data_IF_028476155338
#
_entry.id   IF_028476155338
#
_cell.length_a   1.000
_cell.length_b   1.000
_cell.length_c   1.000
_cell.angle_alpha   90.00
_cell.angle_beta   90.00
_cell.angle_gamma   90.00
#
_symmetry.space_group_name_H-M   'P 1'
#
loop_
_entity.id
_entity.type
_entity.pdbx_description
1 polymer ?
#
# COMPACT_ATOMS: atom_id res chain seq x y z
N UNK A 1 -11.04 -9.24 19.00
CA UNK A 1 -10.42 -8.19 18.74
C UNK A 1 -10.78 -6.90 17.96
N UNK A 2 -10.77 -5.99 18.35
CA UNK A 2 -11.25 -4.76 16.80
C UNK A 2 -9.95 -4.46 16.70
N UNK A 3 -10.31 -3.70 15.23
CA UNK A 3 -9.50 -3.19 14.57
C UNK A 3 -8.63 -2.12 14.98
N UNK A 4 -9.07 -1.40 15.69
CA UNK A 4 -8.62 0.09 16.51
C UNK A 4 -7.14 -0.66 17.37
N UNK A 5 -7.72 -2.11 17.76
CA UNK A 5 -6.51 -2.56 18.94
C UNK A 5 -5.04 -2.66 17.90
N UNK A 6 -5.09 -3.38 16.97
CA UNK A 6 -4.04 -3.58 16.14
C UNK A 6 -3.13 -2.37 15.83
N UNK A 7 -4.28 -1.23 15.28
CA UNK A 7 -3.98 -0.45 14.76
C UNK A 7 -2.82 0.88 16.38
N UNK A 8 -3.33 0.73 16.93
CA UNK A 8 -2.78 1.26 18.41
C UNK A 8 -1.72 0.75 18.51
N UNK A 9 -1.34 -1.31 18.50
CA UNK A 9 0.02 -1.46 19.06
C UNK A 9 0.79 -1.12 17.76
N UNK A 10 0.46 -0.87 16.56
CA UNK A 10 1.34 -0.24 15.12
C UNK A 10 1.60 0.87 15.53
N UNK A 11 0.86 1.93 16.18
CA UNK A 11 1.13 2.85 16.37
C UNK A 11 2.30 3.36 17.92
N UNK A 12 1.99 2.55 18.31
CA UNK A 12 3.05 2.59 19.67
C UNK A 12 4.33 1.89 19.60
N UNK A 13 4.48 0.76 18.67
CA UNK A 13 5.80 0.52 17.79
C UNK A 13 6.59 1.73 17.19
N UNK A 14 5.86 1.97 16.43
CA UNK A 14 6.08 3.28 15.96
C UNK A 14 6.84 4.40 16.21
N UNK A 15 5.99 4.67 17.50
CA UNK A 15 6.41 6.00 18.13
C UNK A 15 7.59 5.57 19.23
N UNK A 16 7.87 4.41 19.60
CA UNK A 16 8.71 4.08 20.70
C UNK A 16 10.26 3.77 19.47
N UNK A 17 10.06 3.10 18.33
CA UNK A 17 11.13 2.55 17.73
C UNK A 17 11.80 3.68 16.94
N UNK A 18 11.05 5.10 16.76
CA UNK A 18 11.48 6.23 15.64
C UNK A 18 10.93 7.75 16.21
N UNK A 19 12.27 8.15 16.37
CA UNK A 19 12.58 9.67 17.01
C UNK A 19 12.53 9.98 15.51
N UNK A 20 13.28 10.02 14.33
CA UNK A 20 13.64 10.39 13.50
C UNK A 20 12.57 10.39 12.07
N UNK A 21 12.80 10.83 11.21
CA UNK A 21 12.33 10.16 9.68
C UNK A 21 12.26 9.10 9.45
N UNK A 22 11.23 8.62 9.20
CA UNK A 22 11.57 6.96 8.15
C UNK A 22 11.35 6.89 7.12
N UNK A 23 11.78 5.88 6.33
CA UNK A 23 11.85 5.44 5.26
C UNK A 23 10.90 4.48 5.14
N UNK A 24 9.34 4.85 4.07
CA UNK A 24 8.43 3.78 4.20
C UNK A 24 8.50 3.58 2.51
N UNK A 25 7.52 1.85 2.67
CA UNK A 25 7.24 1.45 1.01
C UNK A 25 6.17 1.52 1.56
N UNK A 26 5.36 1.16 0.01
CA UNK A 26 3.90 1.22 0.25
C UNK A 26 3.49 0.10 -1.58
N UNK A 27 2.69 -0.98 -0.67
CA UNK A 27 2.15 -1.60 -2.15
C UNK A 27 0.71 -2.15 -1.87
N UNK A 28 -0.05 -2.72 -2.71
CA UNK A 28 -1.15 -3.33 -1.88
C UNK A 28 -1.06 -4.94 -2.68
N UNK A 29 -1.88 -5.86 -1.90
CA UNK A 29 -1.98 -7.16 -2.79
C UNK A 29 -3.48 -7.41 -2.39
N UNK A 30 -4.35 -8.40 -3.32
CA UNK A 30 -5.27 -9.14 -3.16
C UNK A 30 -5.15 -10.51 -2.41
N UNK A 31 -6.06 -10.90 -2.01
CA UNK A 31 -6.44 -11.64 -1.09
C UNK A 31 -7.92 -12.54 -1.40
N UNK A 32 -7.63 -13.85 -1.80
CA UNK A 32 -9.03 -14.04 -2.44
C UNK A 32 -10.00 -14.69 -1.95
N UNK A 33 -11.40 -13.95 -2.05
CA UNK A 33 -12.56 -14.83 -1.54
C UNK A 33 -13.13 -15.95 -2.02
N UNK A 34 -13.31 -16.66 -0.92
CA UNK A 34 -13.74 -18.35 -1.09
C UNK A 34 -15.56 -18.32 -1.39
N UNK A 35 -15.72 -17.31 -1.81
CA UNK A 35 -16.99 -16.73 -2.63
C UNK A 35 -17.94 -17.54 -3.68
N UNK A 36 -17.70 -17.85 -4.85
CA UNK A 36 -17.79 -19.03 -5.89
C UNK A 36 -17.56 -20.48 -5.74
N UNK A 37 -18.45 -21.35 -5.93
CA UNK A 37 -18.05 -22.85 -6.23
C UNK A 37 -17.53 -22.64 -7.67
N UNK A 38 -16.20 -22.65 -7.86
CA UNK A 38 -15.71 -23.24 -8.59
C UNK A 38 -16.99 -23.92 -9.91
N UNK A 39 -17.50 -25.06 -8.99
CA UNK A 39 -18.23 -25.92 -9.78
C UNK A 39 -19.70 -25.50 -10.26
N UNK A 40 -19.81 -24.11 -9.86
CA UNK A 40 -21.28 -22.94 -10.25
C UNK A 40 -20.28 -22.58 -11.75
N UNK A 41 -19.32 -21.89 -11.45
CA UNK A 41 -18.67 -21.94 -12.73
C UNK A 41 -18.25 -22.93 -13.87
N UNK A 42 -18.25 -24.23 -13.71
CA UNK A 42 -18.35 -25.35 -14.11
C UNK A 42 -19.38 -25.94 -14.57
N UNK A 43 -20.37 -25.85 -14.29
CA UNK A 43 -22.10 -25.98 -14.39
C UNK A 43 -22.31 -25.51 -15.60
N UNK A 44 -21.96 -24.01 -15.78
CA UNK A 44 -22.47 -22.97 -16.26
C UNK A 44 -22.19 -22.51 -17.84
N UNK A 45 -20.80 -23.01 -17.27
CA UNK A 45 -19.57 -23.29 -18.50
C UNK A 45 -19.31 -21.87 -19.11
N UNK A 46 -19.36 -20.90 -18.20
CA UNK A 46 -18.47 -19.66 -17.82
C UNK A 46 -17.15 -19.64 -16.78
N UNK A 47 -16.57 -18.92 -17.78
CA UNK A 47 -15.30 -18.60 -16.88
C UNK A 47 -16.03 -17.37 -16.06
N UNK A 48 -15.83 -17.19 -15.33
CA UNK A 48 -15.99 -16.03 -14.21
C UNK A 48 -14.62 -15.26 -14.14
N UNK A 49 -15.12 -14.44 -14.79
CA UNK A 49 -13.71 -13.85 -15.02
C UNK A 49 -13.20 -12.91 -13.41
N UNK A 50 -14.71 -12.59 -12.63
CA UNK A 50 -15.31 -11.76 -11.55
C UNK A 50 -13.70 -12.26 -10.43
N UNK A 51 -12.83 -12.18 -10.17
CA UNK A 51 -12.16 -12.48 -9.06
C UNK A 51 -12.33 -11.90 -8.12
N UNK A 52 -13.21 -12.32 -7.13
CA UNK A 52 -13.72 -11.55 -5.73
C UNK A 52 -12.77 -11.83 -5.01
N UNK A 53 -11.91 -10.41 -4.49
CA UNK A 53 -10.82 -10.48 -3.85
C UNK A 53 -10.90 -9.35 -2.94
N UNK A 54 -10.29 -9.23 -1.46
CA UNK A 54 -9.99 -8.12 -1.05
C UNK A 54 -8.84 -7.58 -1.20
N UNK A 55 -8.37 -6.42 -1.14
CA UNK A 55 -7.36 -5.33 -1.46
C UNK A 55 -6.69 -5.03 0.03
N UNK A 56 -5.89 -5.57 0.59
CA UNK A 56 -4.92 -5.33 1.62
C UNK A 56 -3.80 -3.98 1.49
N UNK A 57 -3.78 -2.79 1.91
CA UNK A 57 -2.92 -2.03 1.36
C UNK A 57 -1.86 -1.94 2.87
N UNK A 58 -0.84 -1.63 2.62
CA UNK A 58 0.23 -2.02 3.91
C UNK A 58 1.46 -0.78 3.58
N UNK A 59 1.69 -0.27 4.60
CA UNK A 59 3.35 0.71 4.71
C UNK A 59 3.87 -0.08 5.82
N UNK A 60 5.51 -0.21 5.33
CA UNK A 60 6.09 -0.27 6.17
C UNK A 60 7.02 0.50 6.49
N UNK A 61 7.93 0.16 7.45
CA UNK A 61 9.48 0.52 7.35
C UNK A 61 10.18 -0.24 6.68
N UNK A 62 10.90 0.24 5.60
CA UNK A 62 12.14 0.09 5.16
C UNK A 62 12.73 -0.67 5.52
N UNK A 63 13.57 -0.68 7.10
CA UNK A 63 14.96 -0.75 7.58
C UNK A 63 14.33 -2.17 8.28
N UNK A 64 13.12 -2.01 9.23
CA UNK A 64 12.62 -3.17 10.22
C UNK A 64 11.64 -4.03 9.82
N UNK A 65 10.96 -3.77 8.34
CA UNK A 65 9.89 -4.50 7.92
C UNK A 65 9.20 -4.60 8.60
N UNK A 66 8.36 -3.48 9.63
CA UNK A 66 7.70 -3.41 10.28
C UNK A 66 6.39 -2.70 9.62
N UNK A 67 5.10 -3.60 10.01
CA UNK A 67 3.28 -2.43 9.27
C UNK A 67 3.16 -1.62 10.07
N UNK A 68 3.10 -0.54 9.47
CA UNK A 68 3.28 0.53 10.53
C UNK A 68 1.84 1.16 10.57
N UNK A 69 1.13 0.88 9.30
CA UNK A 69 -0.54 0.79 9.18
C UNK A 69 -0.70 0.20 7.87
N UNK A 70 -2.24 0.00 7.98
CA UNK A 70 -3.16 -0.92 7.16
C UNK A 70 -4.24 -0.58 6.28
N UNK A 71 -5.00 -0.76 5.22
CA UNK A 71 -5.48 -0.56 4.94
C UNK A 71 -6.67 -1.52 4.06
N UNK A 72 -7.72 -1.92 4.53
CA UNK A 72 -8.48 -2.85 3.39
C UNK A 72 -9.64 -2.15 2.65
N UNK A 73 -9.85 -2.11 1.02
CA UNK A 73 -10.68 -2.72 0.12
C UNK A 73 -11.56 -3.03 -0.67
N UNK A 74 -12.12 -3.15 -0.85
CA UNK A 74 -12.96 -4.17 -1.84
C UNK A 74 -11.97 -4.11 -3.64
N UNK A 75 -11.93 -5.06 -4.29
CA UNK A 75 -11.30 -5.06 -5.86
C UNK A 75 -11.55 -4.12 -6.44
N UNK A 76 -12.55 -2.96 -6.40
CA UNK A 76 -12.57 -1.75 -7.00
C UNK A 76 -12.23 -0.55 -6.19
N UNK A 77 -11.59 -0.72 -5.37
CA UNK A 77 -10.89 0.18 -4.54
C UNK A 77 -9.65 1.08 -4.99
N UNK A 78 -9.55 2.16 -5.34
CA UNK A 78 -7.90 2.56 -5.85
C UNK A 78 -7.22 2.95 -4.83
N UNK A 79 -6.07 2.53 -4.81
CA UNK A 79 -5.00 2.44 -4.50
C UNK A 79 -4.36 3.70 -3.68
N UNK A 80 -4.01 4.59 -5.09
CA UNK A 80 -4.32 6.00 -4.97
C UNK A 80 -4.76 6.30 -3.85
N UNK A 81 -6.29 6.53 -2.88
CA UNK A 81 -7.34 6.84 -2.40
C UNK A 81 -6.54 6.33 -0.71
N UNK A 82 -6.08 5.47 -0.68
CA UNK A 82 -5.55 4.74 0.44
C UNK A 82 -4.20 5.04 1.00
N UNK A 83 -3.90 5.65 0.04
CA UNK A 83 -2.31 6.32 0.36
C UNK A 83 -2.48 7.61 1.62
N UNK A 84 -2.84 8.63 1.93
CA UNK A 84 -3.08 9.59 2.71
C UNK A 84 -3.98 9.05 3.94
N UNK A 85 -4.66 7.76 3.89
CA UNK A 85 -4.82 7.25 5.16
C UNK A 85 -4.02 6.02 5.96
N UNK A 86 -3.09 5.78 5.19
CA UNK A 86 -1.95 5.34 5.32
C UNK A 86 -0.60 5.71 5.93
N UNK A 87 -0.57 7.35 5.86
CA UNK A 87 0.52 8.25 5.94
C UNK A 87 -0.33 8.82 7.16
N UNK A 88 -1.26 8.99 7.54
CA UNK A 88 -2.24 9.96 8.21
C UNK A 88 -1.67 10.03 9.80
N UNK A 89 -1.49 8.99 10.59
CA UNK A 89 -0.72 9.11 11.94
C UNK A 89 0.79 8.22 11.80
N UNK A 90 1.44 8.47 10.46
CA UNK A 90 2.96 8.40 11.03
C UNK A 90 3.66 9.35 11.21
N UNK A 91 4.70 9.56 11.91
CA UNK A 91 5.77 10.66 12.16
C UNK A 91 5.90 11.80 10.73
N UNK A 92 6.51 12.09 10.75
CA UNK A 92 7.97 12.94 9.53
C UNK A 92 8.81 11.47 8.52
N UNK A 93 7.75 11.88 7.37
CA UNK A 93 8.83 10.73 6.57
C UNK A 93 10.29 11.32 5.99
N UNK A 94 10.84 10.21 5.94
CA UNK A 94 11.94 10.74 4.94
C UNK A 94 11.58 10.31 3.59
N UNK A 95 11.87 9.11 2.70
CA UNK A 95 11.32 8.84 1.40
C UNK A 95 10.38 7.70 1.96
N UNK A 96 9.46 8.02 0.74
CA UNK A 96 8.27 7.78 0.30
C UNK A 96 8.06 6.58 -0.50
N UNK A 97 8.46 5.43 -1.12
CA UNK A 97 8.47 4.51 -2.29
C UNK A 97 7.38 4.10 -2.22
N UNK A 98 6.72 4.13 -3.89
CA UNK A 98 5.14 3.27 -3.94
C UNK A 98 5.16 2.97 -5.64
N UNK A 99 4.21 2.07 -5.49
CA UNK A 99 4.17 1.77 -7.02
C UNK A 99 3.12 2.83 -8.27
N UNK A 100 3.16 2.93 -9.28
CA UNK A 100 2.67 3.59 -10.11
C UNK A 100 0.96 3.75 -9.93
N UNK A 101 0.10 2.91 -9.22
CA UNK A 101 -1.02 2.68 -8.59
C UNK A 101 -1.74 3.96 -7.63
N UNK A 102 -0.63 4.19 -6.83
CA UNK A 102 -0.26 5.20 -5.62
C UNK A 102 0.02 6.78 -6.35
N UNK A 103 0.19 6.77 -7.88
CA UNK A 103 0.49 8.13 -8.60
C UNK A 103 -0.32 8.75 -8.63
N UNK A 104 -0.58 10.12 -7.56
CA UNK A 104 -1.01 10.79 -7.96
C UNK A 104 -0.52 12.66 -7.50
N UNK A 105 -0.76 13.76 -7.72
CA UNK A 105 -0.05 15.00 -7.55
C UNK A 105 -0.59 15.05 -5.88
N UNK A 106 -1.57 14.66 -5.31
CA UNK A 106 -2.06 14.61 -4.03
C UNK A 106 -1.53 14.11 -3.27
N UNK A 107 -1.02 12.85 -3.35
CA UNK A 107 -0.42 11.98 -2.49
C UNK A 107 1.33 12.10 -2.64
N UNK A 108 1.82 12.92 -3.89
CA UNK A 108 2.93 13.48 -3.85
C UNK A 108 3.09 14.77 -2.75
N UNK A 109 2.12 15.49 -2.65
CA UNK A 109 2.15 16.70 -1.38
C UNK A 109 2.00 16.31 -0.31
N UNK A 110 1.45 15.23 -0.03
CA UNK A 110 0.98 14.69 1.05
C UNK A 110 2.17 13.95 1.94
N UNK A 111 3.08 13.51 1.05
CA UNK A 111 4.35 13.23 1.67
C UNK A 111 4.96 14.49 1.85
N UNK A 112 5.81 15.43 1.14
CA UNK A 112 6.13 16.67 1.31
C UNK A 112 5.72 17.11 2.52
N UNK A 113 4.30 17.71 2.19
CA UNK A 113 3.99 17.93 3.77
C UNK A 113 4.16 17.13 5.24
N UNK A 114 4.54 16.07 5.28
CA UNK A 114 5.47 15.22 5.99
C UNK A 114 6.69 15.43 6.08
N UNK A 115 6.89 16.52 5.85
CA UNK A 115 8.52 16.47 5.36
C UNK A 115 9.44 15.61 4.99
N UNK A 116 8.65 14.49 4.03
CA UNK A 116 9.40 13.57 3.10
C UNK A 116 9.25 13.70 1.88
N UNK A 117 10.12 12.89 1.05
CA UNK A 117 10.57 12.63 -0.13
C UNK A 117 9.87 11.94 -1.21
N UNK A 118 8.60 12.20 -2.22
CA UNK A 118 8.31 11.15 -2.30
C UNK A 118 9.00 9.94 -3.51
N UNK A 119 8.98 8.99 -3.75
CA UNK A 119 9.57 8.34 -4.73
C UNK A 119 8.16 7.38 -5.18
N UNK A 120 7.36 8.06 -5.99
CA UNK A 120 6.22 7.24 -6.65
C UNK A 120 6.34 7.30 -7.74
N UNK A 121 6.35 5.81 -8.47
CA UNK A 121 6.15 5.61 -9.95
C UNK A 121 5.46 6.26 -10.37
N UNK A 122 5.55 6.77 -11.61
CA UNK A 122 4.57 7.67 -12.94
C UNK A 122 4.58 6.67 -13.72
N UNK A 123 2.76 7.04 -14.14
CA UNK A 123 2.01 6.43 -15.33
C UNK A 123 2.82 6.82 -16.73
N UNK A 124 2.55 6.13 -17.60
CA UNK A 124 3.16 6.73 -18.74
C UNK A 124 2.87 7.87 -19.39
N UNK A 125 1.66 8.37 -19.05
CA UNK A 125 0.60 9.35 -19.83
C UNK A 125 0.80 10.92 -18.62
N UNK A 126 1.41 10.54 -17.60
CA UNK A 126 1.89 11.46 -16.61
C UNK A 126 2.31 12.56 -17.17
N UNK A 127 1.80 13.76 -16.99
CA UNK A 127 2.74 15.20 -16.69
C UNK A 127 3.88 15.83 -15.87
N UNK A 128 4.58 16.55 -16.35
CA UNK A 128 5.37 17.34 -15.11
C UNK A 128 4.50 19.06 -14.86
N UNK A 129 3.29 18.97 -15.16
CA UNK A 129 2.03 20.04 -14.53
C UNK A 129 1.70 19.46 -13.52
N UNK A 130 2.01 20.72 -12.53
CA UNK A 130 1.93 20.63 -11.37
C UNK A 130 0.37 20.71 -10.79
N UNK A 131 -0.60 21.22 -10.66
CA UNK A 131 -2.08 22.20 -11.02
C UNK A 131 -1.67 22.08 -9.42
N UNK A 132 -1.34 22.63 -8.96
CA UNK A 132 -1.23 23.48 -7.67
C UNK A 132 -0.81 22.64 -6.84
N UNK A 133 0.06 21.05 -6.75
CA UNK A 133 0.77 20.51 -6.49
C UNK A 133 2.36 20.34 -6.77
N UNK A 134 2.96 21.36 -6.29
CA UNK A 134 4.56 21.83 -6.51
C UNK A 134 5.19 20.68 -6.05
N UNK A 135 5.07 19.50 -5.02
CA UNK A 135 5.68 18.34 -4.77
C UNK A 135 5.90 17.20 -5.84
N UNK A 136 4.86 17.18 -6.60
CA UNK A 136 4.50 15.99 -8.09
C UNK A 136 5.89 16.88 -9.35
N UNK A 137 5.37 17.96 -9.49
CA UNK A 137 6.64 18.56 -10.05
C UNK A 137 8.21 18.28 -10.01
N UNK A 138 8.54 18.41 -8.44
CA UNK A 138 9.63 18.12 -8.45
C UNK A 138 9.88 17.11 -8.41
N UNK A 139 9.24 16.03 -8.20
CA UNK A 139 9.30 14.89 -7.94
C UNK A 139 9.25 14.12 -9.68
N UNK A 140 8.44 14.49 -10.22
CA UNK A 140 8.35 14.50 -12.13
C UNK A 140 10.19 14.84 -12.50
N UNK A 141 10.52 16.17 -12.08
CA UNK A 141 11.48 16.19 -12.79
C UNK A 141 12.55 15.29 -12.43
N UNK A 142 13.03 15.21 -11.04
CA UNK A 142 13.94 13.99 -10.28
C UNK A 142 13.76 12.61 -11.03
N UNK A 143 12.45 12.52 -11.96
CA UNK A 143 12.20 11.26 -12.39
C UNK A 143 12.81 11.10 -13.66
N UNK A 144 12.76 12.27 -14.53
CA UNK A 144 12.90 12.60 -15.55
C UNK A 144 14.26 13.00 -16.26
N UNK A 145 15.08 14.30 -15.33
CA UNK A 145 16.30 14.65 -15.40
C UNK A 145 17.62 13.39 -15.02
N UNK A 146 17.33 12.92 -14.01
CA UNK A 146 18.00 12.16 -12.83
C UNK A 146 17.94 10.93 -12.65
N UNK A 147 17.34 9.85 -13.63
CA UNK A 147 16.32 8.39 -13.63
C UNK A 147 17.64 7.45 -12.69
N UNK A 148 18.70 7.41 -13.33
CA UNK A 148 19.46 6.88 -12.16
C UNK A 148 19.78 6.86 -10.98
N UNK A 149 19.89 8.06 -10.66
CA UNK A 149 19.59 8.71 -8.93
C UNK A 149 18.06 8.43 -8.16
N UNK A 150 17.61 8.38 -8.99
CA UNK A 150 16.16 8.06 -8.65
C UNK A 150 15.76 6.81 -8.49
N UNK A 151 16.12 6.23 -9.18
CA UNK A 151 15.60 4.37 -9.49
C UNK A 151 16.77 4.04 -8.32
N UNK A 152 17.76 4.29 -8.01
CA UNK A 152 18.98 3.32 -6.98
C UNK A 152 17.83 3.95 -5.57
N UNK A 153 17.30 5.01 -5.51
CA UNK A 153 16.36 5.05 -4.29
C UNK A 153 15.13 4.70 -4.45
N UNK A 154 14.59 4.38 -5.43
CA UNK A 154 13.45 3.99 -5.72
C UNK A 154 13.36 2.47 -5.42
N UNK A 155 14.78 1.65 -5.66
CA UNK A 155 14.55 0.35 -5.11
C UNK A 155 14.06 -0.14 -3.96
N UNK A 156 14.13 0.71 -2.70
CA UNK A 156 14.14 0.61 -1.66
C UNK A 156 12.32 0.01 -1.37
N UNK A 157 11.53 0.32 -2.44
CA UNK A 157 10.16 -0.18 -2.33
C UNK A 157 10.35 -1.84 -2.60
N UNK A 158 11.33 -2.26 -3.27
CA UNK A 158 11.04 -4.23 -3.47
C UNK A 158 10.76 -4.82 -1.89
N UNK A 159 11.11 -4.06 -0.74
CA UNK A 159 11.44 -4.59 0.73
C UNK A 159 9.68 -4.87 1.08
N UNK A 160 8.83 -4.02 0.44
CA UNK A 160 6.98 -4.37 0.66
C UNK A 160 6.80 -5.62 0.09
N UNK A 161 7.24 -6.09 -1.13
CA UNK A 161 7.12 -6.98 -1.79
C UNK A 161 7.35 -8.32 -1.06
N UNK A 162 8.73 -8.15 -0.39
CA UNK A 162 9.45 -9.29 0.75
C UNK A 162 7.77 -9.67 1.84
N UNK A 163 7.70 -8.41 2.38
CA UNK A 163 6.65 -8.32 3.46
C UNK A 163 5.18 -9.41 3.03
N UNK A 164 4.89 -8.98 2.19
CA UNK A 164 3.29 -9.37 1.47
C UNK A 164 3.92 -10.78 1.07
N UNK A 165 5.27 -11.29 0.62
CA UNK A 165 5.83 -12.52 0.47
C UNK A 165 5.31 -13.81 1.79
N UNK A 166 6.09 -12.65 2.93
CA UNK A 166 5.85 -13.57 4.09
C UNK A 166 4.73 -13.63 4.53
N UNK A 167 3.66 -12.65 4.55
CA UNK A 167 2.27 -12.79 4.97
C UNK A 167 1.57 -13.79 4.12
N UNK A 168 1.80 -13.81 2.96
CA UNK A 168 0.99 -15.17 2.19
C UNK A 168 2.00 -16.48 2.55
N UNK A 169 3.01 -16.56 2.65
CA UNK A 169 3.51 -17.87 2.79
C UNK A 169 2.83 -18.10 4.43
N UNK A 170 2.99 -17.23 5.84
CA UNK A 170 2.59 -17.85 6.66
C UNK A 170 1.18 -18.14 7.04
N UNK A 171 0.27 -17.04 6.06
CA UNK A 171 -1.49 -17.36 6.09
C UNK A 171 -2.29 -17.49 5.18
N UNK A 172 -1.68 -17.91 3.81
CA UNK A 172 -2.15 -18.47 2.94
C UNK A 172 -2.88 -17.42 1.83
N UNK A 173 -2.76 -17.14 0.65
CA UNK A 173 -3.54 -15.99 -0.13
C UNK A 173 -5.69 -16.29 -0.26
N UNK A 174 -6.02 -16.82 0.76
CA UNK A 174 -6.94 -16.77 0.61
C UNK A 174 -7.42 -16.70 1.91
N UNK A 175 -9.04 -15.64 2.17
CA UNK A 175 -9.83 -15.54 3.27
C UNK A 175 -10.80 -16.58 3.23
N UNK A 176 -10.87 -17.35 4.42
CA UNK A 176 -11.77 -18.43 4.33
C UNK A 176 -13.43 -18.05 5.17
N UNK A 177 -13.58 -17.15 5.70
CA UNK A 177 -14.18 -16.19 6.40
C UNK A 177 -15.12 -16.05 5.34
N UNK A 178 -16.80 -16.32 5.87
CA UNK A 178 -18.31 -16.11 5.01
C UNK A 178 -18.24 -14.65 4.94
N UNK A 179 -18.69 -13.84 6.48
CA UNK A 179 -19.60 -13.03 6.41
C UNK A 179 -18.32 -11.87 5.82
N UNK A 180 -19.23 -10.56 5.75
CA UNK A 180 -18.56 -9.42 4.75
C UNK A 180 -17.14 -8.71 6.04
N UNK A 181 -17.68 -8.74 7.11
CA UNK A 181 -17.33 -8.24 8.62
C UNK A 181 -15.72 -9.22 9.00
N UNK A 182 -16.47 -10.12 8.82
CA UNK A 182 -15.31 -11.17 9.67
C UNK A 182 -14.44 -11.66 8.49
N UNK A 183 -14.84 -11.29 7.27
CA UNK A 183 -13.25 -11.71 6.01
C UNK A 183 -12.61 -9.88 5.93
N UNK A 184 -12.81 -9.25 6.39
CA UNK A 184 -12.30 -7.99 7.11
C UNK A 184 -11.57 -8.33 7.60
N UNK A 185 -11.75 -8.66 8.94
CA UNK A 185 -11.37 -9.05 10.31
C UNK A 185 -10.13 -10.13 10.34
N UNK A 186 -10.09 -10.89 9.41
CA UNK A 186 -9.48 -11.94 9.47
C UNK A 186 -7.96 -11.51 8.87
N UNK A 187 -8.53 -10.91 7.51
CA UNK A 187 -7.68 -10.22 6.51
C UNK A 187 -6.72 -9.28 7.49
N UNK A 188 -7.27 -8.51 8.45
CA UNK A 188 -7.06 -7.80 9.42
C UNK A 188 -5.52 -8.31 10.93
N UNK A 189 -6.00 -9.71 10.59
CA UNK A 189 -5.37 -10.18 11.69
C UNK A 189 -3.95 -10.70 11.09
N UNK A 190 -4.28 -11.05 10.16
CA UNK A 190 -3.11 -11.44 8.79
C UNK A 190 -1.94 -10.64 8.85
N UNK A 191 -2.14 -9.22 9.74
CA UNK A 191 -1.30 -7.82 9.59
C UNK A 191 -0.70 -7.79 11.19
#
# INVERSE_FOLDING_TARGET
MPLSYIRTLSRLITFQMRRRGIDVAFDSSGFSLKTSSKWFDIRIKRQSSKKDYLKLHIVIDVETMVILQFTITDWRGSDSREFKRLIRDLPRLGKAAADKAYSSRVNCQAVAEKKGRPFIAFKANATGRPKGYPAWQISFWAYTERPEEWLDTYHIRSVVEAAFSSIKRCWGPDIKSIKGWLKRRELAIKV
#
